data_IF_358238825564
#
_entry.id   IF_358238825564
#
_cell.length_a   1.000
_cell.length_b   1.000
_cell.length_c   1.000
_cell.angle_alpha   90.00
_cell.angle_beta   90.00
_cell.angle_gamma   90.00
#
_symmetry.space_group_name_H-M   'P 1'
#
loop_
_entity.id
_entity.type
_entity.pdbx_description
1 polymer ?
#
# COMPACT_ATOMS: atom_id res chain seq x y z
N UNK A 1 -4.59 -1.89 -10.03
CA UNK A 1 -3.33 -2.09 -9.54
C UNK A 1 -3.69 -1.23 -7.59
N UNK A 2 -3.17 -2.05 -7.05
CA UNK A 2 -3.39 -0.92 -5.89
C UNK A 2 -1.92 -0.36 -5.57
N UNK A 3 -2.34 0.91 -5.57
CA UNK A 3 -0.82 2.18 -5.24
C UNK A 3 -0.47 2.49 -3.65
N UNK A 4 0.41 2.43 -3.69
CA UNK A 4 0.87 2.70 -1.93
C UNK A 4 1.25 4.12 -1.85
N UNK A 5 0.40 4.76 -1.00
CA UNK A 5 0.35 6.15 -1.11
C UNK A 5 1.67 6.88 0.29
N UNK A 6 2.34 6.44 -0.13
CA UNK A 6 3.69 6.23 0.91
C UNK A 6 5.05 7.20 -0.20
N UNK A 7 5.84 7.75 0.21
CA UNK A 7 7.51 7.76 -0.71
C UNK A 7 7.97 7.26 -0.40
N UNK A 8 8.41 6.16 0.46
CA UNK A 8 9.59 5.43 0.44
C UNK A 8 8.64 4.20 1.09
N UNK A 9 9.06 2.89 1.08
CA UNK A 9 9.09 1.22 1.91
C UNK A 9 8.96 1.50 2.86
N UNK A 10 10.10 2.28 3.65
CA UNK A 10 10.42 2.85 5.04
C UNK A 10 9.37 3.48 5.88
N UNK A 11 8.87 4.48 5.27
CA UNK A 11 8.17 5.10 5.59
C UNK A 11 6.52 3.83 6.13
N UNK A 12 6.27 3.44 4.45
CA UNK A 12 4.88 2.49 4.75
C UNK A 12 5.48 0.89 5.68
N UNK A 13 6.55 0.92 5.96
CA UNK A 13 7.17 -0.04 7.52
C UNK A 13 6.93 1.09 8.93
N UNK A 14 7.02 1.75 9.15
CA UNK A 14 6.52 2.64 9.92
C UNK A 14 5.16 3.15 10.65
N UNK A 15 4.28 3.18 9.59
CA UNK A 15 2.75 2.89 9.82
C UNK A 15 2.06 1.35 9.87
N UNK A 16 2.74 0.21 10.57
CA UNK A 16 2.12 -0.75 10.82
C UNK A 16 1.90 -0.98 11.88
N UNK A 17 0.40 -1.16 12.21
CA UNK A 17 -0.39 -0.59 13.34
C UNK A 17 -1.85 0.11 12.59
N UNK A 18 -1.61 0.89 11.73
CA UNK A 18 -2.40 2.08 11.33
C UNK A 18 -2.90 1.31 9.70
N UNK A 19 -4.34 2.58 9.01
CA UNK A 19 -4.54 1.57 8.38
C UNK A 19 -3.87 1.86 6.88
N UNK A 20 -3.84 1.25 6.40
CA UNK A 20 -3.18 1.87 5.02
C UNK A 20 -3.64 2.57 3.96
N UNK A 21 -2.87 3.75 3.82
CA UNK A 21 -2.82 4.64 2.47
C UNK A 21 -2.73 3.82 1.21
N UNK A 22 -3.72 4.11 0.62
CA UNK A 22 -3.76 3.37 -0.76
C UNK A 22 -4.65 4.23 -1.89
N UNK A 23 -4.05 4.32 -2.84
CA UNK A 23 -4.70 4.77 -4.52
C UNK A 23 -5.59 3.43 -5.14
N UNK A 24 -6.94 3.36 -5.22
CA UNK A 24 -7.20 2.36 -6.15
C UNK A 24 -6.93 2.70 -7.45
N UNK A 25 -6.72 1.97 -8.12
CA UNK A 25 -6.38 2.18 -9.75
C UNK A 25 -6.91 1.51 -10.80
N UNK A 26 -7.66 -0.43 -9.75
CA UNK A 26 -8.04 -1.33 -10.97
C UNK A 26 -9.81 -0.87 -11.16
N UNK A 27 -9.46 -1.46 -12.72
CA UNK A 27 -10.57 -0.94 -13.64
C UNK A 27 -11.89 -2.83 -13.18
N UNK A 28 -11.14 -3.46 -12.68
CA UNK A 28 -11.67 -4.51 -12.58
C UNK A 28 -12.11 -4.99 -11.23
N UNK A 29 -12.23 -4.00 -10.47
CA UNK A 29 -12.82 -4.24 -9.31
C UNK A 29 -12.40 -3.69 -8.18
N UNK A 30 -12.02 -3.84 -6.37
CA UNK A 30 -11.11 -3.33 -5.60
C UNK A 30 -10.38 -4.68 -5.42
N UNK A 31 -9.46 -4.13 -5.04
CA UNK A 31 -7.96 -4.88 -4.39
C UNK A 31 -7.23 -4.84 -3.17
N UNK A 32 -8.19 -4.07 -2.52
CA UNK A 32 -8.06 -3.53 -0.78
C UNK A 32 -9.14 -4.85 -0.76
N UNK A 33 -7.80 -5.37 0.59
CA UNK A 33 -8.64 -6.37 1.47
C UNK A 33 -8.28 -6.15 2.84
N UNK A 34 -9.29 -5.88 3.88
CA UNK A 34 -9.41 -5.67 5.73
C UNK A 34 -8.18 -6.78 5.78
N UNK A 35 -8.41 -8.17 4.96
CA UNK A 35 -7.52 -8.94 5.95
C UNK A 35 -7.14 -9.88 4.66
N UNK A 36 -5.54 -10.17 5.04
CA UNK A 36 -5.04 -11.18 4.10
C UNK A 36 -3.65 -10.50 3.53
N UNK A 37 -3.37 -10.57 2.21
CA UNK A 37 -1.59 -10.08 1.47
C UNK A 37 -2.32 -8.67 0.38
N UNK A 38 -1.69 -8.05 0.22
CA UNK A 38 -2.07 -6.98 -0.47
C UNK A 38 -0.31 -7.01 -0.81
N UNK A 39 -0.29 -6.33 -2.51
CA UNK A 39 0.85 -6.41 -3.40
C UNK A 39 0.46 -5.40 -4.16
N UNK A 40 1.46 -4.19 -4.03
CA UNK A 40 1.19 -2.71 -4.49
C UNK A 40 2.51 -2.14 -5.32
N UNK A 41 2.79 -1.05 -5.58
CA UNK A 41 3.48 -0.23 -5.56
C UNK A 41 3.33 1.56 -5.43
N UNK A 42 3.97 2.21 -5.22
CA UNK A 42 4.67 3.48 -4.87
C UNK A 42 4.50 4.22 -6.71
N UNK A 43 3.91 4.57 -7.31
CA UNK A 43 4.31 5.36 -8.33
C UNK A 43 3.89 6.75 -8.91
N UNK A 44 5.59 7.46 -8.49
CA UNK A 44 5.90 8.72 -8.50
C UNK A 44 5.00 9.77 -9.43
N UNK A 45 4.70 9.31 -10.41
CA UNK A 45 4.35 9.93 -11.85
C UNK A 45 2.84 10.10 -11.20
N UNK A 46 2.27 9.54 -10.30
CA UNK A 46 0.59 9.24 -9.85
C UNK A 46 0.20 9.86 -8.55
N UNK A 47 1.63 9.53 -7.61
CA UNK A 47 1.33 9.81 -6.41
C UNK A 47 1.95 11.73 -6.24
N UNK A 48 2.63 12.15 -6.64
CA UNK A 48 3.33 13.15 -6.97
C UNK A 48 4.60 13.28 -6.01
N UNK A 49 4.66 11.89 -5.28
CA UNK A 49 5.69 12.32 -4.30
C UNK A 49 7.02 10.74 -3.91
N UNK A 50 8.06 10.97 -3.45
CA UNK A 50 8.84 10.23 -3.47
C UNK A 50 9.79 8.96 -4.33
N UNK A 51 9.61 8.37 -4.27
CA UNK A 51 10.32 7.27 -5.08
C UNK A 51 9.74 6.15 -5.24
N UNK A 52 9.41 5.12 -6.89
CA UNK A 52 8.78 4.06 -7.04
C UNK A 52 9.61 3.31 -5.58
N UNK A 53 8.17 1.70 -5.61
CA UNK A 53 9.05 1.04 -4.98
C UNK A 53 8.21 -0.33 -4.69
N UNK A 54 8.10 -1.12 -5.07
CA UNK A 54 6.91 -2.35 -4.97
C UNK A 54 7.66 -2.54 -2.98
N UNK A 55 6.17 -3.52 -2.55
CA UNK A 55 6.15 -3.78 -1.68
C UNK A 55 5.01 -5.52 -1.58
N UNK A 56 4.77 -5.61 0.20
CA UNK A 56 3.67 -6.82 0.02
C UNK A 56 3.48 -6.52 1.66
N UNK A 57 2.25 -6.31 1.65
CA UNK A 57 1.28 -5.54 3.06
C UNK A 57 0.47 -6.84 3.66
N UNK A 58 1.16 -7.04 4.63
CA UNK A 58 0.02 -8.05 5.08
C UNK A 58 -0.76 -6.88 6.08
N UNK A 59 -2.43 -7.58 5.79
CA UNK A 59 -3.38 -6.62 6.83
C UNK A 59 -4.40 -7.59 7.68
N UNK A 60 -4.85 -7.19 8.61
CA UNK A 60 -5.67 -7.87 9.77
C UNK A 60 -6.43 -6.64 10.72
N UNK A 61 -7.66 -7.06 10.36
CA UNK A 61 -8.89 -5.44 11.11
C UNK A 61 -8.53 -4.64 10.11
N UNK A 62 -8.12 -4.14 9.04
CA UNK A 62 -7.83 -3.06 8.27
C UNK A 62 -6.68 -2.03 8.74
N UNK A 63 -5.96 -3.29 9.48
CA UNK A 63 -4.91 -2.47 9.53
C UNK A 63 -3.34 -2.90 9.02
N UNK A 64 -2.42 -2.40 9.01
CA UNK A 64 -0.79 -3.00 8.79
C UNK A 64 -0.28 -3.82 10.04
N UNK A 65 -0.20 -4.93 9.48
CA UNK A 65 0.18 -6.35 10.17
C UNK A 65 1.72 -6.28 9.85
N UNK A 66 1.99 -6.01 8.76
CA UNK A 66 3.83 -6.21 8.40
C UNK A 66 3.77 -5.51 7.07
N UNK A 67 5.03 -5.65 6.30
CA UNK A 67 5.20 -5.26 5.05
C UNK A 67 6.81 -5.93 4.72
N UNK A 68 6.67 -6.54 3.53
CA UNK A 68 7.60 -7.38 3.09
C UNK A 68 8.33 -6.40 1.85
#
# INVERSE_FOLDING_TARGET
MIIFDYPSKKELKENVGKPLRYIETSMFGNEYIADGQLTGANRPHITGKGREFFATVVMVNGLIKSVK
#
